data_IF_932831993152
#
_entry.id   IF_932831993152
#
_cell.length_a   1.000
_cell.length_b   1.000
_cell.length_c   1.000
_cell.angle_alpha   90.00
_cell.angle_beta   90.00
_cell.angle_gamma   90.00
#
_symmetry.space_group_name_H-M   'P 1'
#
loop_
_entity.id
_entity.type
_entity.pdbx_description
1 polymer ?
#
# COMPACT_ATOMS: atom_id res chain seq x y z
N UNK A 1 4.94 -19.25 9.68
CA UNK A 1 5.08 -18.90 11.41
C UNK A 1 4.51 -20.71 11.98
N UNK A 2 4.78 -21.34 13.14
CA UNK A 2 4.30 -22.05 13.24
C UNK A 2 3.01 -22.45 14.70
N UNK A 3 2.10 -22.93 14.23
CA UNK A 3 0.77 -22.99 15.07
C UNK A 3 0.38 -21.47 15.40
N UNK A 4 0.58 -20.40 14.36
CA UNK A 4 0.03 -18.70 14.46
C UNK A 4 0.77 -18.07 14.84
N UNK A 5 2.25 -18.70 15.92
CA UNK A 5 3.40 -17.82 16.85
C UNK A 5 4.45 -17.80 15.48
N UNK A 6 4.75 -16.83 15.49
CA UNK A 6 6.19 -16.08 14.71
C UNK A 6 7.29 -17.28 15.01
N UNK A 7 7.63 -18.03 13.88
CA UNK A 7 8.89 -18.48 14.07
C UNK A 7 10.13 -18.32 13.45
N UNK A 8 10.55 -17.51 12.62
CA UNK A 8 11.70 -16.86 11.94
C UNK A 8 11.18 -16.26 10.40
N UNK A 9 12.06 -15.59 10.21
CA UNK A 9 12.12 -14.98 8.55
C UNK A 9 13.28 -15.45 7.67
N UNK A 10 12.99 -16.14 6.61
CA UNK A 10 14.58 -16.07 5.86
C UNK A 10 14.72 -14.97 5.13
N UNK A 11 15.78 -14.51 5.05
CA UNK A 11 16.46 -13.21 4.17
C UNK A 11 17.80 -14.01 2.92
N UNK A 12 18.57 -15.08 3.80
CA UNK A 12 18.86 -14.85 2.29
C UNK A 12 18.93 -16.44 1.66
N UNK A 13 19.57 -16.64 -0.05
CA UNK A 13 19.53 -17.38 -0.92
C UNK A 13 19.68 -18.25 -0.05
N UNK A 14 19.43 -20.00 -0.79
CA UNK A 14 19.70 -21.30 -0.23
C UNK A 14 18.72 -22.08 -0.09
N UNK A 15 19.22 -23.14 0.27
CA UNK A 15 18.51 -24.41 0.60
C UNK A 15 18.11 -24.58 2.01
N UNK A 16 16.95 -24.21 2.85
CA UNK A 16 16.49 -24.40 4.21
C UNK A 16 15.81 -26.36 4.14
N UNK A 17 16.54 -26.64 5.30
CA UNK A 17 15.36 -27.36 6.09
C UNK A 17 14.40 -26.34 6.72
N UNK A 18 12.65 -26.98 6.09
CA UNK A 18 11.86 -26.44 7.19
C UNK A 18 11.46 -27.13 7.98
N UNK A 19 10.53 -27.24 9.02
CA UNK A 19 9.67 -27.86 9.61
C UNK A 19 8.50 -28.34 8.98
N UNK A 20 8.10 -29.34 8.90
CA UNK A 20 6.91 -29.87 7.87
C UNK A 20 5.59 -28.94 8.14
N UNK A 21 5.58 -28.90 9.81
CA UNK A 21 4.83 -28.17 10.59
C UNK A 21 4.38 -26.97 10.48
N UNK A 22 5.65 -26.08 9.95
CA UNK A 22 5.63 -24.89 9.88
C UNK A 22 4.79 -23.73 8.75
N UNK A 23 3.88 -23.39 8.84
CA UNK A 23 3.09 -22.21 7.58
C UNK A 23 4.05 -21.43 7.27
N UNK A 24 3.75 -21.07 5.53
CA UNK A 24 4.30 -19.82 5.32
C UNK A 24 3.83 -18.62 4.62
N UNK A 25 3.83 -17.47 5.71
CA UNK A 25 2.57 -16.19 5.08
C UNK A 25 3.46 -15.40 4.45
N UNK A 26 2.61 -15.39 3.62
CA UNK A 26 3.54 -14.19 2.42
C UNK A 26 1.97 -13.28 1.68
N UNK A 27 2.55 -12.14 1.52
CA UNK A 27 1.23 -11.46 0.79
C UNK A 27 0.01 -11.84 -0.32
N UNK A 28 0.57 -12.95 -1.12
CA UNK A 28 -0.11 -13.62 -2.11
C UNK A 28 -1.00 -14.75 -1.38
N UNK A 29 -0.55 -14.91 -0.28
CA UNK A 29 -1.45 -16.10 0.64
C UNK A 29 -3.26 -15.15 1.17
N UNK A 30 -2.44 -14.25 1.33
CA UNK A 30 -4.13 -13.09 1.77
C UNK A 30 -4.87 -12.75 0.69
N UNK A 31 -4.56 -12.80 -0.72
CA UNK A 31 -5.14 -12.36 -1.78
C UNK A 31 -6.68 -13.90 -2.44
N UNK A 32 -5.98 -14.88 -2.03
CA UNK A 32 -6.83 -16.08 -2.86
C UNK A 32 -8.40 -15.98 -1.57
N UNK A 33 -7.68 -16.13 -0.47
CA UNK A 33 -8.98 -15.85 0.81
C UNK A 33 -9.68 -15.45 0.81
N UNK A 34 -9.47 -14.22 0.41
CA UNK A 34 -10.64 -13.03 -0.10
C UNK A 34 -10.99 -13.45 -1.60
N UNK A 35 -10.76 -13.89 -2.01
CA UNK A 35 -11.53 -14.48 -3.86
C UNK A 35 -12.01 -15.58 -3.54
N UNK A 36 -11.66 -16.56 -2.99
CA UNK A 36 -12.47 -17.88 -2.33
C UNK A 36 -13.82 -17.28 -1.64
N UNK A 37 -13.86 -16.05 -0.43
CA UNK A 37 -14.80 -15.45 -0.05
C UNK A 37 -15.92 -14.80 -0.32
N UNK A 38 -15.61 -14.15 -1.54
CA UNK A 38 -16.54 -13.49 -3.19
C UNK A 38 -17.30 -14.47 -3.94
N UNK A 39 -16.38 -16.03 -4.23
CA UNK A 39 -16.93 -16.39 -5.42
C UNK A 39 -18.44 -17.87 -4.44
N UNK A 40 -18.32 -17.89 -3.53
CA UNK A 40 -18.82 -18.86 -2.73
C UNK A 40 -20.34 -18.63 -2.56
N UNK A 41 -21.11 -17.19 -3.17
CA UNK A 41 -22.07 -17.16 -2.84
C UNK A 41 -22.93 -17.53 -4.18
N UNK A 42 -22.73 -18.55 -5.54
CA UNK A 42 -23.39 -18.88 -5.81
C UNK A 42 -23.19 -20.57 -6.68
N UNK A 43 -23.48 -21.80 -6.23
CA UNK A 43 -23.92 -22.68 -7.09
C UNK A 43 -23.16 -23.41 -7.03
N UNK A 44 -22.77 -25.00 -6.96
CA UNK A 44 -22.19 -25.93 -6.99
C UNK A 44 -22.17 -26.55 -8.16
N UNK A 45 -20.62 -26.11 -8.57
CA UNK A 45 -20.16 -27.50 -9.59
C UNK A 45 -18.78 -26.83 -9.97
N UNK A 46 -17.94 -28.64 -9.81
CA UNK A 46 -16.60 -28.56 -9.38
C UNK A 46 -16.53 -28.32 -10.79
N UNK A 47 -15.57 -27.04 -11.17
CA UNK A 47 -14.64 -26.92 -12.59
C UNK A 47 -13.49 -27.55 -12.02
N UNK A 48 -12.96 -28.24 -12.67
CA UNK A 48 -11.90 -28.92 -12.55
C UNK A 48 -11.31 -28.39 -14.12
N UNK A 49 -11.05 -27.28 -13.97
CA UNK A 49 -9.87 -26.93 -15.60
C UNK A 49 -8.99 -27.84 -15.15
N UNK A 50 -8.39 -28.05 -15.92
CA UNK A 50 -7.28 -29.24 -16.47
C UNK A 50 -6.67 -28.50 -17.54
N UNK A 51 -6.75 -27.55 -17.95
CA UNK A 51 -5.96 -26.52 -19.12
C UNK A 51 -4.96 -25.73 -18.46
N UNK A 52 -3.96 -26.48 -19.01
CA UNK A 52 -2.76 -26.27 -18.28
C UNK A 52 -2.31 -25.02 -18.75
N UNK A 53 -2.47 -23.96 -18.42
CA UNK A 53 -1.53 -22.40 -17.82
C UNK A 53 -1.67 -22.35 -16.25
N UNK A 54 -0.27 -22.64 -16.22
CA UNK A 54 -0.12 -22.40 -14.68
C UNK A 54 -0.53 -21.55 -13.73
N UNK A 55 -1.43 -21.78 -13.00
CA UNK A 55 -1.55 -21.08 -11.99
C UNK A 55 -0.10 -20.92 -10.99
N UNK A 56 0.08 -19.46 -11.61
CA UNK A 56 1.64 -18.93 -10.78
C UNK A 56 1.25 -19.52 -8.71
N UNK A 57 1.65 -20.66 -8.72
CA UNK A 57 1.99 -20.97 -7.50
C UNK A 57 2.08 -19.35 -6.62
N UNK A 58 1.05 -18.48 -5.49
CA UNK A 58 1.45 -17.35 -5.13
C UNK A 58 2.58 -17.38 -4.45
N UNK A 59 3.00 -16.38 -4.95
CA UNK A 59 4.38 -16.18 -4.42
C UNK A 59 4.69 -15.89 -2.46
N UNK A 60 5.10 -16.91 -2.16
CA UNK A 60 5.09 -16.71 -0.62
C UNK A 60 6.18 -15.83 0.04
N UNK A 61 6.82 -15.49 -1.00
CA UNK A 61 7.64 -14.22 -1.10
C UNK A 61 7.49 -13.37 -1.38
N UNK A 62 8.37 -11.90 -0.19
CA UNK A 62 7.82 -10.60 -0.17
C UNK A 62 8.85 -10.14 -1.07
N UNK A 63 8.16 -9.13 -1.69
CA UNK A 63 9.17 -8.43 -2.47
C UNK A 63 9.48 -7.10 -2.31
N UNK A 64 11.20 -6.96 -2.26
CA UNK A 64 11.70 -5.81 -1.37
C UNK A 64 12.26 -5.11 -2.60
N UNK A 65 11.70 -4.67 -3.83
CA UNK A 65 12.08 -3.94 -4.34
C UNK A 65 11.19 -2.44 -4.47
N UNK A 66 11.22 -1.80 -4.80
CA UNK A 66 10.73 -0.54 -5.39
C UNK A 66 9.13 -0.59 -5.85
N UNK A 67 8.41 -0.50 -5.52
CA UNK A 67 7.11 -0.65 -6.08
C UNK A 67 6.51 0.74 -5.81
N UNK A 68 5.82 1.26 -7.22
CA UNK A 68 4.99 2.68 -7.10
C UNK A 68 3.03 2.32 -7.16
N UNK A 69 3.09 3.09 -6.43
CA UNK A 69 1.42 3.42 -5.71
C UNK A 69 0.54 4.54 -7.00
N UNK A 70 -0.31 4.57 -8.20
CA UNK A 70 -0.69 5.03 -8.36
C UNK A 70 -1.94 4.93 -7.47
N UNK A 71 -2.02 6.65 -6.83
CA UNK A 71 -3.84 6.77 -6.05
C UNK A 71 -4.82 7.36 -6.46
N UNK A 72 -5.85 6.91 -6.70
CA UNK A 72 -6.66 7.42 -7.87
C UNK A 72 -6.88 9.04 -7.38
N UNK A 73 -7.57 9.85 -8.32
CA UNK A 73 -8.21 11.55 -8.02
C UNK A 73 -8.76 11.26 -7.01
N UNK A 74 -8.90 12.35 -5.79
CA UNK A 74 -9.94 12.63 -5.40
C UNK A 74 -10.25 13.86 -5.32
N UNK A 75 -11.69 13.85 -4.94
CA UNK A 75 -12.47 15.36 -5.04
C UNK A 75 -12.35 15.60 -3.58
N UNK A 76 -11.77 16.65 -2.96
CA UNK A 76 -11.40 17.23 -1.81
C UNK A 76 -11.69 18.91 -1.73
N UNK A 77 -12.30 18.89 -0.95
CA UNK A 77 -12.11 20.58 -0.35
C UNK A 77 -10.77 20.99 -0.09
N UNK A 78 -11.13 22.23 -0.43
CA UNK A 78 -9.22 23.14 -0.39
C UNK A 78 -10.25 23.60 1.06
N UNK A 79 -9.22 24.60 1.58
CA UNK A 79 -9.02 25.25 3.15
C UNK A 79 -10.53 26.75 3.08
N UNK A 80 -10.28 26.93 1.48
CA UNK A 80 -11.52 27.89 1.15
C UNK A 80 -12.79 27.58 1.11
N UNK A 81 -12.73 26.55 0.94
CA UNK A 81 -13.99 25.27 0.45
C UNK A 81 -13.77 24.88 -1.17
N UNK A 82 -12.99 25.18 -1.88
CA UNK A 82 -13.48 25.03 -3.01
C UNK A 82 -12.77 23.62 -3.53
N UNK A 83 -13.73 23.27 -4.36
CA UNK A 83 -13.74 21.60 -4.80
C UNK A 83 -12.47 21.17 -6.24
N UNK A 84 -11.31 21.01 -5.60
CA UNK A 84 -10.07 20.17 -5.99
C UNK A 84 -9.79 19.19 -6.07
N UNK A 85 -9.61 18.34 -7.54
CA UNK A 85 -9.41 16.75 -7.83
C UNK A 85 -7.96 16.68 -8.06
N UNK A 86 -7.37 15.58 -6.54
CA UNK A 86 -5.73 15.38 -6.55
C UNK A 86 -5.24 14.18 -6.74
N UNK A 87 -4.58 14.08 -7.43
CA UNK A 87 -3.88 12.64 -7.53
C UNK A 87 -2.73 12.42 -7.08
N UNK A 88 -2.04 11.85 -6.69
CA UNK A 88 -1.38 11.71 -5.97
C UNK A 88 -0.02 10.12 -6.36
N UNK A 89 0.83 10.16 -6.43
CA UNK A 89 1.85 8.37 -7.11
C UNK A 89 2.98 8.85 -5.66
N UNK A 90 2.94 7.37 -5.02
CA UNK A 90 3.74 7.05 -4.04
C UNK A 90 4.66 6.17 -4.48
N UNK A 91 6.21 6.55 -4.34
CA UNK A 91 7.20 5.48 -4.33
C UNK A 91 7.47 4.94 -2.93
N UNK A 92 7.42 3.95 -3.62
CA UNK A 92 7.80 2.99 -1.72
C UNK A 92 8.38 1.86 -1.86
N UNK A 93 8.93 1.26 -0.71
CA UNK A 93 9.70 -0.10 -0.79
C UNK A 93 9.44 -0.79 0.35
N UNK A 94 8.97 -2.19 0.47
CA UNK A 94 9.11 -3.15 1.93
C UNK A 94 10.40 -3.09 2.66
N UNK A 95 10.44 -2.39 3.68
CA UNK A 95 11.97 -2.37 4.64
C UNK A 95 12.12 -3.75 6.06
N UNK A 96 10.88 -3.48 6.20
CA UNK A 96 10.79 -4.77 7.02
C UNK A 96 9.83 -5.74 6.74
N UNK A 97 10.48 -6.62 5.84
CA UNK A 97 9.23 -7.92 5.57
C UNK A 97 8.62 -8.26 6.65
N UNK A 98 9.09 -8.26 8.11
CA UNK A 98 8.38 -9.10 9.17
C UNK A 98 7.03 -8.24 10.00
N UNK A 99 7.29 -7.15 9.90
CA UNK A 99 6.49 -6.29 10.48
C UNK A 99 5.28 -6.04 8.59
N UNK A 100 5.62 -6.07 7.81
CA UNK A 100 4.40 -5.53 6.82
C UNK A 100 3.81 -7.25 6.11
N UNK A 101 4.17 -8.30 6.63
CA UNK A 101 3.34 -9.38 7.15
C UNK A 101 2.44 -9.99 8.04
N UNK A 102 3.25 -9.70 9.14
CA UNK A 102 2.90 -9.95 10.58
C UNK A 102 1.62 -8.74 11.31
N UNK A 103 1.94 -7.46 10.88
CA UNK A 103 1.63 -6.10 11.50
C UNK A 103 0.09 -6.11 10.23
N UNK A 104 -0.04 -5.77 9.24
CA UNK A 104 -1.11 -5.65 8.28
C UNK A 104 -1.45 -6.86 7.34
N UNK A 105 -2.48 -6.84 7.15
CA UNK A 105 -3.25 -7.45 6.41
C UNK A 105 -2.84 -7.82 4.56
N UNK A 106 -2.97 -6.32 4.52
CA UNK A 106 -2.66 -5.90 3.08
C UNK A 106 -2.10 -4.75 3.33
N UNK A 107 -0.89 -4.66 2.75
CA UNK A 107 0.35 -3.63 2.97
C UNK A 107 -0.17 -2.04 2.00
N UNK A 108 -0.66 -3.12 1.15
CA UNK A 108 -0.56 -2.02 -0.32
C UNK A 108 -1.91 -1.42 -0.24
N UNK A 109 -2.89 -2.42 0.09
CA UNK A 109 -4.10 -1.25 0.37
C UNK A 109 -3.97 -0.62 1.67
N UNK A 110 -3.50 -0.87 2.77
CA UNK A 110 -3.58 -0.08 3.87
C UNK A 110 -3.01 1.35 2.96
N UNK A 111 -1.63 1.51 2.69
CA UNK A 111 -0.99 2.04 2.21
C UNK A 111 -1.81 3.20 1.44
N UNK A 112 -2.62 2.50 0.76
CA UNK A 112 -3.51 3.38 -0.43
C UNK A 112 -4.40 4.41 0.82
N UNK A 113 -5.14 3.49 1.53
CA UNK A 113 -5.92 4.27 2.33
C UNK A 113 -5.19 5.59 3.28
N UNK A 114 -3.83 4.87 4.05
CA UNK A 114 -3.16 6.30 4.49
C UNK A 114 -2.54 7.67 3.32
N UNK A 115 -2.37 7.27 2.45
CA UNK A 115 -2.40 7.86 1.10
C UNK A 115 -3.47 8.95 0.66
N UNK A 116 -4.31 8.52 0.57
CA UNK A 116 -5.84 9.15 0.26
C UNK A 116 -6.36 9.50 1.87
N UNK A 117 -5.97 9.64 3.19
CA UNK A 117 -5.91 10.19 4.78
C UNK A 117 -5.40 11.45 4.26
N UNK A 118 -4.00 11.19 3.60
CA UNK A 118 -2.64 12.58 4.14
C UNK A 118 -2.88 13.37 3.01
N UNK A 119 -3.49 12.90 1.67
CA UNK A 119 -3.44 13.93 0.53
C UNK A 119 -5.00 14.51 0.86
N UNK A 120 -6.13 14.20 2.05
CA UNK A 120 -7.00 14.83 2.40
C UNK A 120 -7.14 15.76 3.28
N UNK A 121 -6.05 15.73 4.21
CA UNK A 121 -5.33 16.00 4.91
C UNK A 121 -4.99 17.55 4.59
N UNK A 122 -3.73 17.21 3.53
CA UNK A 122 -2.66 18.58 3.13
C UNK A 122 -3.65 19.61 2.11
N UNK A 123 -5.32 18.91 1.62
CA UNK A 123 -5.60 19.86 0.69
C UNK A 123 -6.52 20.66 1.57
N UNK A 124 -7.01 20.20 2.99
CA UNK A 124 -7.41 20.76 3.74
C UNK A 124 -7.13 22.46 4.91
N UNK A 125 -5.42 21.93 4.87
CA UNK A 125 -4.93 22.99 5.39
C UNK A 125 -4.20 24.07 4.37
N UNK A 126 -4.27 24.00 2.71
CA UNK A 126 -3.94 24.99 1.81
C UNK A 126 -4.53 24.93 1.30
N UNK A 127 -4.69 26.49 0.90
CA UNK A 127 -5.91 26.83 -0.29
C UNK A 127 -5.20 26.24 -1.83
N UNK A 128 -5.98 26.69 -2.69
CA UNK A 128 -5.19 25.75 -3.87
C UNK A 128 -4.61 26.74 -4.89
N UNK A 129 -5.31 28.58 -4.83
CA UNK A 129 -4.58 29.15 -5.05
C UNK A 129 -4.91 30.20 -4.18
N UNK A 130 -3.90 31.42 -3.74
CA UNK A 130 -3.78 32.56 -3.64
C UNK A 130 -3.45 33.59 -4.29
N UNK A 131 -4.57 34.91 -4.13
CA UNK A 131 -3.58 35.86 -4.95
C UNK A 131 -2.39 36.73 -3.85
N UNK A 132 -2.32 36.60 -2.95
CA UNK A 132 -1.90 37.07 -1.89
C UNK A 132 -0.17 36.68 -1.54
N UNK A 133 0.37 37.20 -1.97
CA UNK A 133 2.16 37.31 -2.37
C UNK A 133 2.73 36.44 -0.35
N UNK A 134 2.71 35.42 -0.59
CA UNK A 134 3.68 35.03 0.76
C UNK A 134 2.88 34.20 1.47
N UNK A 135 1.48 33.22 1.24
CA UNK A 135 1.11 32.32 1.59
C UNK A 135 1.65 30.46 1.09
N UNK A 136 1.73 29.77 1.41
CA UNK A 136 1.61 28.58 0.60
C UNK A 136 0.38 27.96 0.09
N UNK A 137 0.28 27.65 -1.32
CA UNK A 137 -0.42 27.33 -1.79
C UNK A 137 -0.28 25.67 -2.43
N UNK A 138 -1.47 24.82 -3.06
CA UNK A 138 -1.37 23.70 -3.33
C UNK A 138 -0.62 23.85 -4.81
N UNK A 139 -1.11 24.78 -5.41
CA UNK A 139 -0.59 25.40 -6.59
C UNK A 139 0.89 25.96 -6.79
N UNK A 140 0.90 26.36 -6.06
CA UNK A 140 2.39 27.76 -5.75
C UNK A 140 3.80 26.35 -5.85
N UNK A 141 3.26 25.78 -3.94
CA UNK A 141 4.17 24.90 -2.77
C UNK A 141 4.38 23.43 -3.05
N UNK A 142 3.91 23.27 -4.58
CA UNK A 142 3.40 21.77 -4.75
C UNK A 142 4.36 20.31 -3.87
N UNK A 143 5.63 20.84 -4.17
CA UNK A 143 6.76 20.08 -3.87
C UNK A 143 7.12 20.05 -2.44
N UNK A 144 7.17 21.68 -1.81
CA UNK A 144 7.14 21.32 -0.15
C UNK A 144 6.08 20.70 0.23
N UNK A 145 4.29 21.14 -0.09
CA UNK A 145 3.48 20.57 0.55
C UNK A 145 3.75 18.39 0.12
N UNK A 146 3.89 18.10 -1.23
CA UNK A 146 4.50 16.80 -1.31
C UNK A 146 5.55 16.01 -0.39
N UNK A 147 6.61 17.05 0.26
CA UNK A 147 7.54 16.37 1.50
C UNK A 147 7.04 16.67 2.51
N UNK A 148 6.50 17.31 2.86
CA UNK A 148 5.33 17.46 4.26
C UNK A 148 4.19 15.94 4.10
N UNK A 149 3.30 15.78 3.25
CA UNK A 149 2.88 14.50 2.92
C UNK A 149 3.98 13.10 3.30
N UNK A 150 5.13 13.50 2.54
CA UNK A 150 5.59 12.16 2.89
C UNK A 150 6.03 11.64 4.01
N UNK A 151 6.46 13.04 4.64
CA UNK A 151 6.92 12.68 6.42
C UNK A 151 5.79 12.61 7.37
N UNK A 152 4.30 12.67 6.76
CA UNK A 152 3.59 13.08 7.47
C UNK A 152 3.04 10.54 7.40
N UNK A 153 3.02 10.16 5.53
CA UNK A 153 2.60 8.93 5.32
C UNK A 153 3.59 8.35 5.88
N UNK A 154 4.97 8.79 6.36
CA UNK A 154 6.10 7.84 6.37
C UNK A 154 5.77 7.41 8.36
N UNK A 155 5.56 8.38 8.85
CA UNK A 155 5.01 8.17 10.28
C UNK A 155 3.93 7.04 10.38
N UNK A 156 2.99 7.07 9.82
CA UNK A 156 1.44 6.25 9.96
C UNK A 156 2.11 4.64 8.94
N UNK A 157 3.59 4.57 8.27
CA UNK A 157 3.24 3.64 7.44
C UNK A 157 4.88 2.77 8.04
N UNK A 158 5.68 3.28 9.28
CA UNK A 158 6.31 2.87 9.93
C UNK A 158 6.07 1.14 10.84
N UNK A 159 4.79 1.36 11.12
CA UNK A 159 4.19 0.18 11.84
C UNK A 159 4.72 -1.09 11.22
N UNK A 160 3.78 -0.26 10.12
CA UNK A 160 3.88 -1.77 8.44
C UNK A 160 4.86 -1.85 8.06
N UNK A 161 6.11 -1.40 8.74
CA UNK A 161 7.44 -1.87 7.96
C UNK A 161 7.72 -1.37 6.80
N UNK A 162 6.65 -0.56 6.37
CA UNK A 162 7.41 0.13 4.91
C UNK A 162 8.07 1.54 5.12
N UNK A 163 8.64 1.48 3.57
CA UNK A 163 9.48 3.37 3.75
C UNK A 163 9.02 3.98 2.43
N UNK A 164 9.01 4.95 2.65
CA UNK A 164 8.51 5.79 1.70
C UNK A 164 9.75 6.63 0.99
N UNK A 165 9.90 6.77 -0.14
CA UNK A 165 10.69 7.02 -1.18
C UNK A 165 10.33 8.46 -1.32
N UNK A 166 9.85 8.81 -1.96
CA UNK A 166 8.85 9.71 -2.77
C UNK A 166 7.23 9.89 -2.60
N UNK A 167 6.94 10.84 -2.66
CA UNK A 167 5.61 11.60 -2.73
C UNK A 167 5.61 12.38 -4.24
N UNK A 168 4.46 12.26 -4.88
CA UNK A 168 4.25 13.44 -6.11
C UNK A 168 3.07 13.73 -6.38
N UNK A 169 2.52 15.04 -6.78
CA UNK A 169 1.05 15.27 -6.74
C UNK A 169 1.45 15.28 -8.04
N UNK A 170 0.43 14.38 -8.32
CA UNK A 170 0.26 14.44 -10.24
C UNK A 170 -0.62 15.20 -11.14
N UNK A 171 -1.68 15.44 -10.50
CA UNK A 171 -3.03 16.42 -10.81
C UNK A 171 -3.35 17.19 -9.81
N UNK A 172 -4.19 18.18 -10.11
CA UNK A 172 -4.25 19.26 -9.50
C UNK A 172 -5.46 20.04 -10.35
#
# INVERSE_FOLDING_TARGET
TLFGSYYGTLYNEGFYWINPFCETVGPAAQTIDNEEKQSNAKSGSININLSGRGARAASKAVSLKTMTLDNKRQKVNDELGNPVEIGTIVIWKVANATKAVLNVEQYAEFLSIQCDAVTRNAARNYPYDNGDCGEKTLRGSCQEIADIMQAELQSKVEEAGLEILDVRITHL
#
